data_IF_653094210839
#
_entry.id   IF_653094210839
#
_cell.length_a   1.000
_cell.length_b   1.000
_cell.length_c   1.000
_cell.angle_alpha   90.00
_cell.angle_beta   90.00
_cell.angle_gamma   90.00
#
_symmetry.space_group_name_H-M   'P 1'
#
loop_
_entity.id
_entity.type
_entity.pdbx_description
1 polymer ?
#
# COMPACT_ATOMS: atom_id res chain seq x y z
N UNK A 1 15.69 9.99 -8.92
CA UNK A 1 14.65 8.66 -9.07
C UNK A 1 15.57 7.61 -8.87
N UNK A 2 14.93 6.32 -8.52
CA UNK A 2 15.98 5.18 -8.10
C UNK A 2 16.66 4.87 -9.55
N UNK A 3 17.33 3.66 -9.53
CA UNK A 3 17.53 2.99 -10.50
C UNK A 3 16.49 1.86 -11.44
N UNK A 4 16.10 1.36 -10.59
CA UNK A 4 14.69 0.17 -10.71
C UNK A 4 13.43 1.51 -11.54
N UNK A 5 13.55 2.73 -11.07
CA UNK A 5 11.91 3.69 -12.03
C UNK A 5 12.95 4.02 -13.19
N UNK A 6 13.81 4.09 -13.66
CA UNK A 6 14.25 4.52 -14.55
C UNK A 6 14.36 3.58 -15.74
N UNK A 7 14.75 2.40 -15.19
CA UNK A 7 14.66 0.90 -15.87
C UNK A 7 13.66 1.47 -16.46
N UNK A 8 12.14 1.15 -15.64
CA UNK A 8 10.66 0.79 -16.23
C UNK A 8 10.19 2.17 -17.15
N UNK A 9 11.04 3.04 -16.75
CA UNK A 9 10.87 4.27 -17.67
C UNK A 9 11.28 4.51 -19.28
N UNK A 10 12.12 3.99 -19.43
CA UNK A 10 12.85 3.54 -20.69
C UNK A 10 12.64 2.38 -21.04
N UNK A 11 11.67 1.34 -20.70
CA UNK A 11 11.63 0.05 -20.92
C UNK A 11 10.03 0.17 -21.07
N UNK A 12 9.45 0.45 -21.84
CA UNK A 12 7.94 0.14 -22.34
C UNK A 12 7.34 -1.38 -21.92
N UNK A 13 8.09 -2.43 -22.82
CA UNK A 13 7.73 -4.14 -22.67
C UNK A 13 8.10 -4.69 -21.10
N UNK A 14 8.98 -3.82 -20.45
CA UNK A 14 9.02 -4.26 -19.25
C UNK A 14 8.01 -3.93 -18.66
N UNK A 15 7.47 -2.54 -18.63
CA UNK A 15 6.73 -1.90 -17.69
C UNK A 15 5.16 -2.57 -18.06
N UNK A 16 5.14 -2.70 -19.34
CA UNK A 16 3.50 -3.29 -19.74
C UNK A 16 3.61 -5.14 -18.86
N UNK A 17 4.68 -5.73 -18.61
CA UNK A 17 5.16 -6.71 -18.60
C UNK A 17 4.85 -6.98 -16.76
N UNK A 18 5.03 -6.14 -16.22
CA UNK A 18 5.14 -6.06 -14.74
C UNK A 18 3.67 -5.07 -14.40
N UNK A 19 2.76 -4.43 -14.86
CA UNK A 19 1.85 -3.68 -15.05
C UNK A 19 0.09 -5.10 -15.36
N UNK A 20 0.82 -6.06 -16.24
CA UNK A 20 0.67 -7.08 -15.90
C UNK A 20 0.25 -8.19 -14.51
N UNK A 21 1.55 -8.32 -14.29
CA UNK A 21 1.93 -9.39 -13.22
C UNK A 21 1.05 -8.64 -11.87
N UNK A 22 1.42 -7.44 -12.33
CA UNK A 22 0.71 -6.48 -10.71
C UNK A 22 -0.99 -6.52 -10.78
N UNK A 23 -1.27 -6.42 -12.17
CA UNK A 23 -2.71 -6.49 -11.79
C UNK A 23 -3.46 -8.18 -12.18
N UNK A 24 -2.42 -8.99 -11.84
CA UNK A 24 -2.97 -10.09 -11.34
C UNK A 24 -3.41 -10.28 -10.05
N UNK A 25 -2.18 -9.91 -9.37
CA UNK A 25 -1.85 -9.62 -7.98
C UNK A 25 -2.82 -9.18 -7.38
N UNK A 26 -3.33 -8.07 -7.68
CA UNK A 26 -3.85 -7.42 -6.80
C UNK A 26 -5.60 -7.55 -7.49
N UNK A 27 -6.21 -8.66 -8.36
CA UNK A 27 -7.12 -9.08 -8.74
C UNK A 27 -7.13 -10.52 -7.46
N UNK A 28 -6.14 -11.23 -6.88
CA UNK A 28 -6.69 -11.93 -6.28
C UNK A 28 -7.38 -12.13 -5.07
N UNK A 29 -8.19 -13.16 -4.18
CA UNK A 29 -9.69 -12.35 -3.69
C UNK A 29 -9.02 -12.02 -1.73
N UNK A 30 -7.58 -12.48 -1.60
CA UNK A 30 -7.33 -12.25 -0.54
C UNK A 30 -6.72 -10.79 -0.90
N UNK A 31 -6.36 -10.35 -2.21
CA UNK A 31 -5.47 -8.70 -1.53
C UNK A 31 -7.05 -8.03 -1.87
N UNK A 32 -8.35 -8.38 -2.83
CA UNK A 32 -9.35 -7.76 -2.45
C UNK A 32 -9.92 -7.70 -1.28
N UNK A 33 -10.13 -8.62 -0.36
CA UNK A 33 -10.21 -8.94 0.59
C UNK A 33 -9.82 -7.54 1.46
N UNK A 34 -9.21 -7.65 2.09
CA UNK A 34 -8.16 -6.44 2.39
C UNK A 34 -8.14 -5.14 2.24
N UNK A 35 -8.46 -4.94 1.01
CA UNK A 35 -8.94 -3.37 0.52
C UNK A 35 -10.45 -2.99 0.84
N UNK A 36 -11.28 -4.41 0.54
CA UNK A 36 -12.69 -3.68 0.70
C UNK A 36 -12.29 -3.68 2.52
N UNK A 37 -12.05 -4.02 3.23
CA UNK A 37 -11.61 -4.16 4.86
C UNK A 37 -11.24 -2.52 5.24
N UNK A 38 -10.13 -2.40 4.33
CA UNK A 38 -9.08 -1.12 4.76
C UNK A 38 -10.44 0.38 4.71
N UNK A 39 -11.07 0.21 3.09
CA UNK A 39 -12.03 1.08 2.46
C UNK A 39 -13.69 1.13 3.66
N UNK A 40 -13.50 -0.05 4.04
CA UNK A 40 -14.45 -0.34 5.53
C UNK A 40 -14.46 0.71 6.82
N UNK A 41 -13.71 0.15 6.93
CA UNK A 41 -12.74 1.02 7.97
C UNK A 41 -12.72 2.77 7.70
N UNK A 42 -12.24 2.91 6.21
CA UNK A 42 -12.17 4.44 6.37
C UNK A 42 -13.61 4.90 5.98
N UNK A 43 -14.78 4.41 5.72
CA UNK A 43 -15.79 4.60 5.69
C UNK A 43 -16.29 4.65 7.19
N UNK A 44 -16.43 4.07 7.72
CA UNK A 44 -16.89 4.12 9.34
C UNK A 44 -16.41 5.44 10.02
N UNK A 45 -14.96 5.21 9.64
CA UNK A 45 -13.85 6.58 10.34
C UNK A 45 -14.80 7.72 9.56
N UNK A 46 -15.20 8.28 8.84
CA UNK A 46 -15.31 9.24 7.77
C UNK A 46 -17.07 9.80 8.31
N UNK A 47 -17.43 8.85 8.50
CA UNK A 47 -19.23 8.58 9.14
C UNK A 47 -19.00 9.06 10.63
N UNK A 48 -17.84 8.71 11.44
CA UNK A 48 -17.71 9.37 12.64
C UNK A 48 -17.20 10.49 12.83
N UNK A 49 -17.26 11.29 11.78
CA UNK A 49 -16.07 12.58 11.82
C UNK A 49 -14.90 12.97 11.99
N UNK A 50 -13.93 11.14 11.97
CA UNK A 50 -12.79 11.24 12.20
C UNK A 50 -11.88 11.96 10.38
N UNK A 51 -10.89 12.66 10.84
CA UNK A 51 -10.14 12.84 9.86
C UNK A 51 -8.82 12.15 9.20
N UNK A 52 -8.99 11.19 8.28
CA UNK A 52 -8.58 10.23 8.23
C UNK A 52 -7.55 10.69 6.91
N UNK A 53 -6.93 11.67 6.50
CA UNK A 53 -6.61 12.54 5.52
C UNK A 53 -4.81 11.91 6.26
N UNK A 54 -3.98 11.20 5.21
CA UNK A 54 -2.67 11.26 5.75
C UNK A 54 -2.22 9.99 6.54
N UNK A 55 -3.23 9.32 6.81
CA UNK A 55 -3.47 7.96 7.74
C UNK A 55 -4.33 7.05 7.14
N UNK A 56 -3.11 5.65 7.11
CA UNK A 56 -3.49 4.70 6.45
C UNK A 56 -4.51 4.13 7.61
N UNK A 57 -5.07 2.55 7.41
CA UNK A 57 -5.51 1.47 8.57
C UNK A 57 -4.36 0.71 8.84
N UNK A 58 -3.76 0.61 9.67
CA UNK A 58 -3.22 -0.71 10.23
C UNK A 58 -3.70 -1.98 10.90
N UNK A 59 -3.01 -2.85 10.20
CA UNK A 59 -4.01 -4.16 10.80
C UNK A 59 -3.03 -4.76 11.87
N UNK A 60 -2.53 -4.51 11.77
CA UNK A 60 -1.60 -4.76 13.47
C UNK A 60 -1.88 -4.43 14.84
N UNK A 61 -2.57 -2.88 14.56
CA UNK A 61 -2.69 -2.22 15.62
C UNK A 61 -4.02 -1.87 15.44
N UNK A 62 -4.59 -2.26 14.69
CA UNK A 62 -6.26 -1.95 13.88
C UNK A 62 -6.68 -1.07 14.34
N UNK A 63 -5.97 0.47 13.81
CA UNK A 63 -6.02 1.93 14.25
C UNK A 63 -5.83 2.80 12.69
N UNK A 64 -5.97 4.25 12.82
CA UNK A 64 -5.56 4.86 11.81
C UNK A 64 -4.20 5.42 12.36
N UNK A 65 -3.22 5.11 11.62
CA UNK A 65 -1.80 5.53 12.07
C UNK A 65 -1.49 6.66 10.94
N UNK A 66 -0.37 7.46 11.36
CA UNK A 66 0.36 8.25 9.62
C UNK A 66 0.66 7.24 8.70
N UNK A 67 0.67 7.52 7.20
CA UNK A 67 1.26 6.50 6.11
C UNK A 67 2.24 6.55 6.70
N UNK A 68 3.27 7.25 6.88
CA UNK A 68 4.83 7.14 7.18
C UNK A 68 5.20 6.43 8.20
N UNK A 69 4.43 6.13 9.21
CA UNK A 69 4.35 5.32 10.50
C UNK A 69 3.91 3.85 9.96
N UNK A 70 3.08 3.79 9.42
CA UNK A 70 2.36 2.32 8.98
C UNK A 70 3.79 1.74 7.86
N UNK A 71 3.90 2.62 6.63
CA UNK A 71 4.83 1.77 5.90
C UNK A 71 6.21 2.42 6.05
N UNK A 72 6.75 2.69 7.58
CA UNK A 72 7.95 2.88 7.93
C UNK A 72 7.82 1.66 9.24
N UNK A 73 7.31 1.18 9.52
CA UNK A 73 7.64 0.02 10.79
C UNK A 73 8.42 -0.15 10.43
N UNK A 74 9.15 -0.12 11.97
CA UNK A 74 10.71 -0.75 12.21
C UNK A 74 10.67 -2.63 12.25
N UNK A 75 11.60 -2.57 11.14
CA UNK A 75 12.04 -4.57 11.21
C UNK A 75 11.17 -5.10 10.17
N UNK A 76 10.41 -4.81 9.83
CA UNK A 76 9.99 -5.42 8.68
C UNK A 76 9.54 -4.94 7.58
N UNK A 77 10.53 -4.35 7.14
CA UNK A 77 11.17 -3.77 5.44
C UNK A 77 12.49 -3.67 5.05
N UNK A 78 12.78 -4.32 4.06
CA UNK A 78 14.48 -4.21 3.82
C UNK A 78 15.04 -3.28 3.61
N UNK A 79 15.22 -2.57 4.16
CA UNK A 79 16.34 -1.84 4.81
C UNK A 79 16.83 -2.20 5.58
N UNK A 80 18.49 -2.11 5.32
CA UNK A 80 19.94 -2.50 5.99
C UNK A 80 19.13 -1.94 7.35
N UNK A 81 19.90 -2.77 7.89
CA UNK A 81 20.18 -2.56 9.94
C UNK A 81 21.50 -1.52 9.63
N UNK A 82 21.81 -0.34 10.41
CA UNK A 82 22.87 0.10 10.31
C UNK A 82 23.75 -0.62 11.43
#
# INVERSE_FOLDING_TARGET
MGKSTEYYRKNAKARRKKAATDKKINARPSQVKKRVEANRARRKAKAAGKNVKGKDYDHAVKRFVKSSTNRGRKGEGGRKKK
#
